data_IF_265054224720
#
_entry.id   IF_265054224720
#
_cell.length_a   1.000
_cell.length_b   1.000
_cell.length_c   1.000
_cell.angle_alpha   90.00
_cell.angle_beta   90.00
_cell.angle_gamma   90.00
#
_symmetry.space_group_name_H-M   'P 1'
#
loop_
_entity.id
_entity.type
_entity.pdbx_description
1 polymer ?
#
# COMPACT_ATOMS: atom_id res chain seq x y z
N UNK A 1 44.84 -83.76 -2.72
CA UNK A 1 43.80 -83.24 -3.48
C UNK A 1 44.05 -81.56 -2.41
N UNK A 2 44.59 -81.25 -2.71
CA UNK A 2 44.13 -79.47 -2.20
C UNK A 2 44.53 -78.29 -3.00
N UNK A 3 43.40 -77.91 -3.55
CA UNK A 3 43.38 -76.93 -4.52
C UNK A 3 43.56 -74.87 -4.01
N UNK A 4 44.33 -74.58 -4.21
CA UNK A 4 44.59 -73.45 -3.57
C UNK A 4 44.03 -72.44 -4.79
N UNK A 5 43.09 -71.81 -4.22
CA UNK A 5 42.33 -70.49 -5.81
C UNK A 5 42.94 -69.59 -5.33
N UNK A 6 43.95 -69.18 -6.14
CA UNK A 6 44.87 -67.85 -5.75
C UNK A 6 43.32 -66.58 -6.50
N UNK A 7 42.92 -65.91 -5.91
CA UNK A 7 42.12 -65.09 -6.79
C UNK A 7 42.48 -63.31 -6.46
N UNK A 8 42.94 -63.15 -7.66
CA UNK A 8 43.81 -62.00 -8.42
C UNK A 8 42.61 -61.22 -8.15
N UNK A 9 42.74 -59.59 -6.95
CA UNK A 9 42.32 -58.81 -6.47
C UNK A 9 42.86 -57.51 -7.39
N UNK A 10 41.85 -57.49 -9.16
CA UNK A 10 42.37 -56.06 -9.92
C UNK A 10 41.62 -55.00 -9.42
N UNK A 11 42.60 -54.23 -8.01
CA UNK A 11 42.33 -52.62 -8.06
C UNK A 11 41.90 -51.52 -9.54
N UNK A 12 40.92 -51.94 -9.87
CA UNK A 12 40.49 -51.08 -11.16
C UNK A 12 40.45 -49.36 -10.65
N UNK A 13 41.06 -48.52 -10.60
CA UNK A 13 40.47 -47.29 -10.11
C UNK A 13 39.95 -46.65 -11.05
N UNK A 14 38.62 -46.02 -10.69
CA UNK A 14 37.43 -45.75 -11.90
C UNK A 14 37.80 -44.40 -11.32
N UNK A 15 38.75 -43.23 -12.27
CA UNK A 15 39.13 -42.07 -11.77
C UNK A 15 37.31 -41.37 -12.29
N UNK A 16 36.35 -41.10 -11.78
CA UNK A 16 35.23 -40.78 -12.34
C UNK A 16 35.82 -39.13 -12.37
N UNK A 17 36.08 -38.83 -13.69
CA UNK A 17 36.02 -37.49 -13.90
C UNK A 17 34.65 -36.76 -13.57
N UNK A 18 34.20 -35.89 -12.42
CA UNK A 18 33.33 -35.34 -12.10
C UNK A 18 33.47 -33.99 -13.29
N UNK A 19 33.27 -33.96 -14.08
CA UNK A 19 32.99 -32.77 -15.17
C UNK A 19 32.32 -31.27 -14.11
N UNK A 20 32.97 -30.66 -13.69
CA UNK A 20 32.60 -29.65 -12.89
C UNK A 20 31.41 -28.74 -14.35
N UNK A 21 30.39 -28.71 -13.33
CA UNK A 21 29.15 -27.95 -14.46
C UNK A 21 29.57 -26.44 -14.57
N UNK A 22 30.56 -25.35 -16.07
CA UNK A 22 30.39 -24.54 -16.41
C UNK A 22 29.42 -23.37 -15.77
N UNK A 23 29.96 -22.56 -14.73
CA UNK A 23 29.04 -21.52 -13.99
C UNK A 23 28.22 -21.06 -15.14
N UNK A 24 26.73 -21.03 -15.01
CA UNK A 24 26.12 -19.56 -16.23
C UNK A 24 26.31 -18.77 -14.87
N UNK A 25 26.54 -17.90 -15.53
CA UNK A 25 26.75 -16.35 -15.38
C UNK A 25 26.55 -15.51 -16.31
N UNK A 26 26.48 -13.62 -16.05
CA UNK A 26 26.23 -13.24 -17.07
C UNK A 26 26.60 -12.74 -17.97
N UNK A 27 28.00 -12.99 -18.64
CA UNK A 27 28.70 -13.72 -19.88
C UNK A 27 27.63 -14.86 -20.30
N UNK A 28 27.49 -15.77 -19.88
CA UNK A 28 26.74 -16.66 -20.04
C UNK A 28 25.92 -16.22 -21.55
N UNK A 29 24.84 -15.21 -21.37
CA UNK A 29 23.97 -15.37 -22.07
C UNK A 29 24.63 -14.06 -23.13
N UNK A 30 25.26 -13.20 -22.91
CA UNK A 30 26.04 -12.22 -24.05
C UNK A 30 25.28 -11.16 -24.02
N UNK A 31 24.52 -10.65 -25.02
CA UNK A 31 24.23 -9.40 -25.47
C UNK A 31 22.33 -10.14 -25.63
N UNK A 32 22.05 -11.74 -24.95
CA UNK A 32 20.16 -12.40 -24.84
C UNK A 32 20.09 -10.94 -23.98
N UNK A 33 19.11 -10.57 -24.02
CA UNK A 33 17.68 -9.90 -23.58
C UNK A 33 16.85 -10.47 -23.10
N UNK A 34 15.99 -10.60 -21.70
CA UNK A 34 15.16 -11.00 -21.81
C UNK A 34 13.77 -9.84 -22.28
N UNK A 35 13.00 -10.42 -23.38
CA UNK A 35 11.52 -9.56 -24.00
C UNK A 35 10.21 -10.29 -23.12
N UNK A 36 9.43 -9.38 -22.65
CA UNK A 36 8.29 -9.64 -22.12
C UNK A 36 7.29 -9.68 -23.54
N UNK A 37 7.17 -11.36 -23.44
CA UNK A 37 5.84 -11.47 -24.41
C UNK A 37 4.39 -11.05 -24.58
N UNK A 38 4.22 -10.47 -23.30
CA UNK A 38 3.17 -9.40 -23.17
C UNK A 38 2.59 -10.47 -22.22
N UNK A 39 1.65 -10.09 -21.50
CA UNK A 39 0.70 -11.44 -20.68
C UNK A 39 -0.82 -11.70 -21.98
N UNK A 40 -1.00 -13.27 -22.00
CA UNK A 40 -2.08 -13.01 -22.81
C UNK A 40 -3.43 -13.45 -21.90
N UNK A 41 -3.20 -13.32 -21.06
CA UNK A 41 -4.83 -12.60 -19.48
C UNK A 41 -3.92 -11.76 -18.76
N UNK A 42 -4.29 -10.55 -18.26
CA UNK A 42 -3.54 -9.74 -17.57
C UNK A 42 -4.04 -10.11 -15.96
N UNK A 43 -2.84 -10.59 -15.10
CA UNK A 43 -3.25 -11.01 -13.66
C UNK A 43 -2.18 -10.32 -12.80
N UNK A 44 -2.57 -9.74 -11.71
CA UNK A 44 -1.60 -9.32 -10.68
C UNK A 44 -2.56 -7.81 -10.02
N UNK A 45 -2.15 -8.13 -8.09
CA UNK A 45 -2.69 -6.87 -7.64
C UNK A 45 -1.87 -5.65 -7.99
N UNK A 46 -2.65 -4.20 -8.27
CA UNK A 46 -2.26 -3.32 -8.15
C UNK A 46 -2.25 -2.93 -6.46
N UNK A 47 -0.99 -2.31 -5.93
CA UNK A 47 -1.13 -1.65 -4.69
C UNK A 47 -1.25 -0.38 -4.60
N UNK A 48 -0.92 0.43 -5.14
CA UNK A 48 -0.09 1.93 -4.67
C UNK A 48 -0.41 2.34 -6.22
N UNK A 49 -1.29 3.64 -6.98
CA UNK A 49 -0.91 4.26 -8.47
C UNK A 49 -0.94 5.79 -7.49
N UNK A 50 0.08 6.67 -8.35
CA UNK A 50 0.29 8.24 -8.15
C UNK A 50 0.44 9.00 -9.27
N UNK A 51 0.19 9.87 -9.34
CA UNK A 51 0.29 10.65 -10.72
C UNK A 51 0.86 11.96 -10.48
N UNK A 52 1.63 12.34 -11.81
CA UNK A 52 2.12 13.97 -11.70
C UNK A 52 0.91 14.83 -11.94
N UNK A 53 0.52 15.48 -11.09
CA UNK A 53 -1.02 16.58 -11.16
C UNK A 53 -0.89 17.45 -12.27
N UNK A 54 0.36 17.68 -12.86
CA UNK A 54 0.33 18.71 -13.52
C UNK A 54 0.66 18.62 -15.03
N UNK A 55 1.07 17.27 -15.41
CA UNK A 55 0.99 16.90 -16.92
C UNK A 55 -0.19 15.92 -17.10
N UNK A 56 -1.09 15.28 -15.82
CA UNK A 56 -1.93 14.08 -16.28
C UNK A 56 -1.39 12.81 -16.89
N UNK A 57 0.01 12.74 -17.39
CA UNK A 57 0.32 11.63 -18.08
C UNK A 57 1.17 10.71 -17.65
N UNK A 58 1.93 11.33 -16.49
CA UNK A 58 3.21 10.70 -16.00
C UNK A 58 2.41 9.75 -14.31
N UNK A 59 2.59 8.83 -14.91
CA UNK A 59 1.69 7.83 -13.36
C UNK A 59 2.60 6.82 -13.37
N UNK A 60 2.98 6.26 -11.89
CA UNK A 60 3.21 5.40 -11.69
C UNK A 60 3.16 4.33 -10.55
N UNK A 61 2.78 3.15 -10.80
CA UNK A 61 1.94 2.01 -10.48
C UNK A 61 2.87 0.88 -9.91
N UNK A 62 2.03 0.85 -8.70
CA UNK A 62 2.97 -0.05 -7.57
C UNK A 62 2.47 -1.27 -7.39
N UNK A 63 2.66 -2.74 -7.57
CA UNK A 63 2.06 -3.69 -7.51
C UNK A 63 2.42 -4.92 -5.99
N UNK A 64 1.60 -5.77 -6.19
CA UNK A 64 1.65 -6.42 -5.36
C UNK A 64 3.40 -7.03 -4.84
N UNK A 65 3.79 -7.52 -6.08
CA UNK A 65 4.76 -7.93 -6.44
C UNK A 65 5.72 -7.99 -7.60
N UNK A 66 5.21 -7.33 -8.63
CA UNK A 66 6.31 -6.51 -9.79
C UNK A 66 7.06 -5.62 -9.71
N UNK A 67 7.00 -5.00 -8.33
CA UNK A 67 7.76 -3.62 -8.63
C UNK A 67 7.13 -2.12 -8.81
N UNK A 68 7.94 -1.68 -9.59
CA UNK A 68 6.98 0.18 -10.33
C UNK A 68 7.10 -0.15 -11.68
N UNK A 69 5.91 0.75 -12.01
CA UNK A 69 5.63 0.43 -13.24
C UNK A 69 5.73 2.27 -13.64
N UNK A 70 6.17 2.96 -14.82
CA UNK A 70 5.98 4.19 -15.11
C UNK A 70 5.41 4.47 -16.35
N UNK A 71 4.14 5.07 -16.57
CA UNK A 71 4.13 5.73 -17.92
C UNK A 71 4.37 6.99 -17.97
N UNK A 72 4.64 7.59 -19.13
CA UNK A 72 4.44 9.07 -19.55
C UNK A 72 3.80 9.89 -20.81
N UNK A 73 2.63 8.56 -21.25
CA UNK A 73 2.05 8.86 -22.53
C UNK A 73 0.24 8.47 -21.89
N UNK A 74 -0.09 8.65 -20.54
CA UNK A 74 -1.48 8.14 -19.92
C UNK A 74 -1.52 6.78 -19.90
N UNK A 75 -0.78 5.82 -20.07
CA UNK A 75 -0.61 4.44 -19.46
C UNK A 75 -0.92 3.83 -20.52
N UNK A 76 -0.30 4.29 -22.21
CA UNK A 76 -0.05 3.60 -23.33
C UNK A 76 0.82 2.63 -23.36
N UNK A 77 1.70 2.90 -22.62
CA UNK A 77 2.74 2.37 -22.58
C UNK A 77 3.58 2.46 -20.96
N UNK A 78 4.24 1.26 -20.81
CA UNK A 78 4.79 1.29 -19.51
C UNK A 78 6.58 1.22 -18.95
N UNK A 79 6.81 1.53 -18.41
CA UNK A 79 8.69 0.87 -18.30
C UNK A 79 8.69 0.66 -16.67
N UNK A 80 9.07 -0.90 -16.30
CA UNK A 80 9.52 -1.09 -15.31
C UNK A 80 10.68 -0.21 -14.97
N UNK A 81 10.95 0.65 -13.35
CA UNK A 81 11.62 1.59 -12.57
C UNK A 81 12.03 1.19 -11.54
N UNK A 82 11.56 0.14 -10.96
CA UNK A 82 12.18 -0.99 -9.71
C UNK A 82 12.71 -2.26 -9.74
N UNK A 83 13.04 -3.09 -11.42
CA UNK A 83 13.62 -4.17 -10.81
C UNK A 83 14.78 -4.62 -10.22
N UNK A 84 15.34 -3.29 -10.02
CA UNK A 84 16.73 -3.90 -8.52
C UNK A 84 16.24 -3.69 -7.64
N UNK A 85 15.48 -3.85 -7.41
CA UNK A 85 14.99 -3.50 -5.62
C UNK A 85 13.83 -4.58 -5.39
N UNK A 86 13.53 -4.27 -3.97
CA UNK A 86 11.91 -5.15 -3.21
C UNK A 86 11.03 -5.06 -4.54
N UNK A 87 10.29 -5.91 -5.19
CA UNK A 87 9.26 -6.03 -5.77
C UNK A 87 7.86 -6.03 -5.28
N UNK A 88 8.03 -5.90 -3.83
CA UNK A 88 6.56 -5.49 -2.75
C UNK A 88 6.13 -4.39 -2.99
N UNK A 89 5.29 -3.69 -3.58
CA UNK A 89 5.37 -2.25 -3.14
C UNK A 89 3.37 -2.05 -2.71
N UNK A 90 3.89 -1.63 -1.50
CA UNK A 90 2.45 -1.38 -0.45
C UNK A 90 2.03 0.36 -0.73
N UNK A 91 3.06 1.25 -1.15
CA UNK A 91 2.30 2.27 -0.90
C UNK A 91 3.80 3.22 -1.65
N UNK A 92 2.99 4.35 -2.31
CA UNK A 92 3.91 5.61 -3.37
C UNK A 92 2.99 6.91 -2.78
N UNK A 93 4.16 7.50 -3.38
CA UNK A 93 3.81 9.23 -3.08
C UNK A 93 5.03 9.85 -3.66
N UNK A 94 4.64 11.39 -4.23
CA UNK A 94 4.78 12.47 -5.51
C UNK A 94 4.83 13.32 -4.74
N UNK A 95 6.49 14.10 -4.56
CA UNK A 95 6.59 15.34 -3.86
C UNK A 95 5.57 16.22 -5.36
N UNK A 96 4.56 16.83 -5.00
CA UNK A 96 3.97 17.62 -6.39
C UNK A 96 4.47 18.61 -6.56
N UNK A 97 5.06 19.39 -5.76
CA UNK A 97 6.59 20.55 -5.85
C UNK A 97 7.80 20.30 -7.05
N UNK A 98 8.32 18.98 -6.60
CA UNK A 98 9.24 18.72 -7.28
C UNK A 98 9.14 17.05 -8.09
N UNK A 99 7.97 16.55 -9.02
CA UNK A 99 7.71 15.55 -9.22
C UNK A 99 8.68 14.51 -9.36
N UNK A 100 9.91 15.22 -9.85
CA UNK A 100 11.37 14.29 -9.80
C UNK A 100 11.32 13.18 -8.59
N UNK A 101 10.50 14.02 -6.93
CA UNK A 101 11.04 13.20 -6.04
C UNK A 101 9.77 12.43 -5.75
N UNK A 102 10.33 11.20 -5.40
CA UNK A 102 9.12 9.56 -5.58
C UNK A 102 9.58 8.79 -3.95
N UNK A 103 8.48 8.70 -3.14
CA UNK A 103 9.08 7.75 -2.02
C UNK A 103 8.41 6.17 -2.04
N UNK A 104 8.92 5.41 -2.39
CA UNK A 104 8.39 4.10 -2.32
C UNK A 104 8.19 2.97 -1.09
N UNK A 105 6.97 3.11 -0.58
CA UNK A 105 6.69 2.26 0.41
C UNK A 105 6.70 0.52 0.19
N UNK A 106 7.65 -0.49 0.55
CA UNK A 106 7.67 -1.78 0.52
C UNK A 106 7.04 -2.41 1.20
N UNK A 107 6.43 -3.66 0.80
CA UNK A 107 5.27 -4.62 1.41
C UNK A 107 3.93 -4.12 1.46
N UNK A 108 3.02 -5.06 0.50
CA UNK A 108 1.86 -4.82 -0.24
C UNK A 108 1.35 -5.02 1.17
N UNK A 109 0.46 -4.12 1.72
CA UNK A 109 -0.92 -4.15 2.85
C UNK A 109 -1.49 -4.67 3.02
N UNK A 110 -2.04 -5.23 1.96
CA UNK A 110 -3.22 -6.08 1.62
C UNK A 110 -3.42 -7.64 2.37
N UNK A 111 -3.59 -7.60 3.71
CA UNK A 111 -2.98 -8.89 4.63
C UNK A 111 -3.48 -9.75 4.45
N UNK A 112 -3.90 -11.02 3.01
CA UNK A 112 -4.48 -11.69 2.33
C UNK A 112 -3.55 -12.91 2.46
N UNK A 113 -3.82 -14.10 2.27
CA UNK A 113 -2.87 -15.24 2.28
C UNK A 113 -1.81 -15.45 1.57
N UNK A 114 -1.49 -14.65 0.73
CA UNK A 114 -0.50 -14.61 -0.83
C UNK A 114 -0.26 -12.94 -0.27
N UNK A 115 0.93 -12.33 0.22
CA UNK A 115 1.55 -11.07 0.32
C UNK A 115 2.67 -11.67 0.52
N UNK A 116 3.68 -10.77 0.18
CA UNK A 116 5.45 -10.31 0.61
C UNK A 116 5.35 -9.46 1.49
N UNK A 117 6.70 -9.81 2.13
CA UNK A 117 7.25 -8.43 2.77
C UNK A 117 7.85 -7.29 1.93
N UNK A 118 8.01 -6.81 2.39
CA UNK A 118 8.97 -5.61 2.01
C UNK A 118 10.05 -5.23 2.81
N UNK A 119 11.42 -4.33 2.51
CA UNK A 119 12.59 -3.94 3.20
C UNK A 119 12.52 -2.82 3.61
N UNK A 120 11.35 -1.69 3.67
CA UNK A 120 11.61 -0.73 4.27
C UNK A 120 11.57 0.34 2.78
N UNK A 121 11.93 1.88 2.83
CA UNK A 121 11.41 2.96 2.32
C UNK A 121 12.58 3.38 1.26
N UNK A 122 12.07 3.52 -0.37
CA UNK A 122 13.27 4.26 -0.63
C UNK A 122 12.71 4.80 -1.85
N UNK A 123 13.58 6.23 -1.84
CA UNK A 123 13.58 7.67 -2.52
C UNK A 123 14.07 7.37 -3.77
N UNK A 124 13.52 7.78 -4.60
CA UNK A 124 14.52 8.49 -5.68
C UNK A 124 14.24 10.44 -6.14
N UNK A 125 14.88 10.57 -6.80
CA UNK A 125 15.26 12.03 -6.86
C UNK A 125 15.11 12.45 -8.53
N UNK A 126 15.32 11.22 -9.14
CA UNK A 126 15.28 11.06 -10.26
C UNK A 126 14.16 10.84 -11.52
N UNK A 127 13.03 10.41 -10.56
CA UNK A 127 11.88 10.38 -11.17
C UNK A 127 11.69 9.38 -11.63
N UNK A 128 12.39 7.95 -10.55
CA UNK A 128 12.51 6.76 -10.88
C UNK A 128 13.56 6.04 -11.45
N UNK A 129 14.15 6.78 -12.40
CA UNK A 129 15.71 5.51 -12.73
C UNK A 129 16.80 5.40 -11.78
N UNK A 130 16.58 5.97 -10.60
CA UNK A 130 17.49 5.36 -9.36
C UNK A 130 16.51 5.87 -8.06
N UNK A 131 17.03 4.43 -7.06
CA UNK A 131 16.04 4.54 -6.11
C UNK A 131 17.24 4.97 -4.86
N UNK A 132 17.31 4.96 -3.72
CA UNK A 132 18.27 4.70 -2.61
C UNK A 132 17.18 4.84 -1.27
N UNK A 133 17.36 3.48 -0.65
CA UNK A 133 16.85 3.01 0.55
C UNK A 133 17.07 4.20 1.44
N UNK A 134 16.07 4.43 2.07
CA UNK A 134 16.01 5.76 3.60
C UNK A 134 15.35 4.97 4.52
N UNK A 135 15.31 4.00 4.82
CA UNK A 135 15.15 3.15 6.40
C UNK A 135 14.06 2.72 6.38
N UNK A 136 13.57 2.86 7.88
CA UNK A 136 12.18 1.43 7.71
C UNK A 136 12.21 0.20 7.87
N UNK A 137 14.02 -0.17 7.84
CA UNK A 137 14.06 -1.75 7.03
C UNK A 137 12.79 -2.73 8.15
N UNK A 138 12.62 -2.42 9.31
CA UNK A 138 11.90 -3.68 10.06
C UNK A 138 10.60 -3.52 9.97
N UNK A 139 9.67 -2.83 9.00
CA UNK A 139 8.79 -2.35 8.87
C UNK A 139 7.59 -3.59 8.45
N UNK A 140 8.13 -4.32 7.27
CA UNK A 140 7.61 -5.50 6.64
C UNK A 140 6.47 -4.52 5.47
N UNK A 141 5.40 -3.79 5.89
CA UNK A 141 4.81 -3.62 5.59
C UNK A 141 4.50 -1.57 5.65
N UNK A 142 4.33 -1.18 4.23
CA UNK A 142 4.49 0.06 4.47
C UNK A 142 2.90 0.45 4.12
N UNK A 143 1.76 0.76 4.54
CA UNK A 143 0.73 1.14 3.88
C UNK A 143 0.01 2.31 3.70
N UNK A 144 0.98 3.42 3.90
CA UNK A 144 0.33 4.68 3.24
C UNK A 144 1.36 5.77 3.32
N UNK A 145 1.58 6.08 2.51
CA UNK A 145 3.11 7.89 2.80
C UNK A 145 2.19 8.63 2.12
N UNK A 146 2.14 9.95 3.09
CA UNK A 146 1.49 11.50 3.22
C UNK A 146 2.38 12.14 2.93
N UNK A 147 2.65 12.99 2.30
CA UNK A 147 3.64 14.12 2.17
C UNK A 147 2.92 15.59 2.62
N UNK A 148 3.60 16.07 3.55
CA UNK A 148 2.87 17.67 3.62
C UNK A 148 2.88 18.85 2.43
N UNK A 149 1.57 18.79 1.74
CA UNK A 149 1.65 19.64 0.57
C UNK A 149 2.03 21.04 1.04
N UNK A 150 2.36 21.76 2.05
CA UNK A 150 2.99 23.10 2.12
C UNK A 150 4.70 22.57 2.42
N UNK A 151 4.91 22.04 3.19
CA UNK A 151 6.33 21.79 3.11
C UNK A 151 7.17 19.93 2.94
N UNK A 152 7.34 19.70 1.53
CA UNK A 152 7.86 18.37 1.57
C UNK A 152 8.93 17.59 2.68
N UNK A 153 9.44 18.40 2.86
CA UNK A 153 10.22 17.68 3.96
C UNK A 153 9.88 17.19 5.01
N UNK A 154 8.29 17.23 5.11
CA UNK A 154 7.38 16.76 6.50
C UNK A 154 6.88 15.44 5.31
N UNK A 155 7.35 14.36 6.29
CA UNK A 155 6.31 13.03 5.65
C UNK A 155 5.97 12.21 6.28
N UNK A 156 5.09 11.44 6.24
CA UNK A 156 4.28 10.49 6.89
C UNK A 156 4.36 8.99 6.13
N UNK A 157 5.02 8.29 7.30
CA UNK A 157 4.77 6.45 6.57
C UNK A 157 4.11 5.79 7.95
N UNK A 158 2.87 5.19 7.37
CA UNK A 158 1.94 4.16 7.92
C UNK A 158 2.48 2.74 7.70
N UNK A 159 2.98 2.77 8.85
CA UNK A 159 3.82 0.80 8.91
C UNK A 159 2.65 0.21 10.34
N UNK A 160 2.00 -0.62 9.03
CA UNK A 160 0.98 -1.45 10.10
C UNK A 160 1.88 -2.89 10.69
N UNK A 161 3.17 -3.00 9.90
CA UNK A 161 3.97 -3.88 10.51
C UNK A 161 3.88 -5.63 10.26
N UNK A 162 4.57 -6.32 10.53
CA UNK A 162 4.72 -7.74 10.30
C UNK A 162 3.73 -8.47 10.15
N UNK A 163 2.91 -9.10 9.28
CA UNK A 163 1.86 -10.30 8.91
C UNK A 163 2.06 -11.24 10.41
N UNK A 164 3.06 -11.79 10.24
CA UNK A 164 3.37 -13.17 10.71
C UNK A 164 3.78 -12.94 12.19
N UNK A 165 4.38 -11.91 13.34
CA UNK A 165 5.03 -11.97 14.28
C UNK A 165 4.53 -10.47 14.86
N UNK A 166 4.91 -10.18 16.36
CA UNK A 166 4.73 -9.16 17.02
C UNK A 166 5.90 -8.33 16.75
N UNK A 167 5.93 -6.87 16.43
CA UNK A 167 7.16 -5.94 16.05
C UNK A 167 6.90 -4.80 16.63
N UNK A 168 7.82 -4.03 17.42
CA UNK A 168 8.27 -2.76 17.96
C UNK A 168 8.55 -1.86 16.62
N UNK A 169 8.28 -2.41 15.44
CA UNK A 169 8.35 -1.36 14.49
C UNK A 169 7.40 -0.48 13.96
N UNK A 170 6.07 -1.23 14.85
CA UNK A 170 4.70 -0.58 14.22
C UNK A 170 4.41 0.89 14.24
N UNK A 171 3.58 1.37 13.73
CA UNK A 171 3.43 2.35 13.88
C UNK A 171 3.11 3.62 12.93
N UNK A 172 3.53 4.67 13.36
CA UNK A 172 3.40 6.24 12.09
C UNK A 172 4.85 6.95 12.77
N UNK A 173 5.59 7.01 11.00
CA UNK A 173 6.58 7.72 11.74
C UNK A 173 6.90 9.21 10.70
N UNK A 174 7.29 10.08 11.63
CA UNK A 174 7.37 11.14 10.77
C UNK A 174 8.90 11.74 10.28
N UNK A 175 9.37 11.94 9.10
CA UNK A 175 10.21 12.72 8.77
C UNK A 175 10.12 14.48 8.70
N UNK A 176 11.05 15.26 9.03
CA UNK A 176 11.25 16.71 8.54
C UNK A 176 12.26 17.04 7.84
N UNK A 177 13.19 16.21 7.67
CA UNK A 177 13.83 16.27 6.78
C UNK A 177 14.28 15.64 5.36
N UNK A 178 13.01 15.22 4.75
CA UNK A 178 12.64 14.66 3.77
C UNK A 178 12.78 13.13 3.59
N UNK A 179 12.76 12.67 4.75
CA UNK A 179 13.35 10.94 4.75
C UNK A 179 14.60 10.66 5.10
N UNK A 180 15.61 11.58 5.27
CA UNK A 180 17.17 11.35 6.31
C UNK A 180 17.01 10.54 7.39
N UNK A 181 16.29 10.74 8.43
CA UNK A 181 16.04 10.46 9.71
C UNK A 181 14.36 10.66 9.77
N UNK A 182 13.95 9.06 10.74
CA UNK A 182 12.70 8.89 11.41
C UNK A 182 12.64 8.92 12.34
N UNK A 183 11.06 9.50 13.03
CA UNK A 183 10.57 9.76 14.37
C UNK A 183 9.48 8.95 14.40
N UNK A 184 9.17 8.05 15.36
CA UNK A 184 7.98 7.04 15.65
C UNK A 184 7.36 8.29 16.29
N UNK A 185 5.90 8.65 16.08
CA UNK A 185 5.48 9.55 16.32
C UNK A 185 3.72 8.99 17.13
N UNK A 186 3.09 7.94 16.59
CA UNK A 186 2.30 7.20 17.17
C UNK A 186 2.54 6.32 17.11
N UNK A 187 2.68 5.37 18.40
CA UNK A 187 2.53 3.62 18.77
C UNK A 187 1.75 3.24 19.84
N UNK A 188 1.09 2.41 19.81
CA UNK A 188 0.18 1.50 20.56
C UNK A 188 0.87 0.58 21.08
N UNK A 189 1.37 -0.60 20.13
CA UNK A 189 2.03 -1.71 21.09
C UNK A 189 2.86 -2.63 19.96
N UNK A 190 3.12 -3.94 20.10
CA UNK A 190 4.07 -5.13 19.14
C UNK A 190 2.81 -5.25 18.04
N UNK A 191 1.59 -5.30 18.67
CA UNK A 191 0.10 -6.14 17.96
C UNK A 191 -0.47 -4.94 16.66
N UNK A 192 -0.07 -3.78 16.96
CA UNK A 192 -1.36 -3.08 16.50
C UNK A 192 -0.22 -1.86 15.83
N UNK A 193 -0.41 -1.24 14.56
CA UNK A 193 0.40 -0.42 13.76
C UNK A 193 -0.44 0.47 12.70
N UNK A 194 0.05 1.31 12.39
CA UNK A 194 -0.81 2.30 11.52
C UNK A 194 -1.22 2.00 10.87
N UNK A 195 -2.48 1.95 10.31
CA UNK A 195 -2.80 1.46 8.69
C UNK A 195 -2.91 2.66 8.09
N UNK A 196 -3.11 3.17 7.66
CA UNK A 196 -3.84 5.01 7.28
C UNK A 196 -3.23 6.16 7.78
N UNK A 197 -3.20 6.87 6.73
CA UNK A 197 -2.65 8.63 7.65
C UNK A 197 -3.31 9.34 6.40
N UNK A 198 -3.69 10.42 7.08
CA UNK A 198 -4.32 11.98 6.15
C UNK A 198 -4.14 13.17 6.75
N UNK A 199 -3.37 14.18 5.75
CA UNK A 199 -3.52 15.19 6.33
C UNK A 199 -4.07 16.51 6.11
N UNK A 200 -4.86 17.57 6.72
CA UNK A 200 -5.65 18.21 6.22
C UNK A 200 -4.72 19.19 5.55
N UNK A 201 -4.97 19.64 4.14
CA UNK A 201 -4.23 20.53 3.33
C UNK A 201 -4.28 22.05 3.48
N UNK A 202 -5.40 22.59 4.45
CA UNK A 202 -5.06 23.42 5.02
C UNK A 202 -4.95 24.03 5.69
N UNK A 203 -4.36 22.88 6.72
CA UNK A 203 -3.38 23.25 8.01
C UNK A 203 -2.73 21.53 8.44
N UNK A 204 -1.80 21.20 8.01
CA UNK A 204 -0.98 20.26 7.85
C UNK A 204 0.07 19.45 9.33
N UNK A 205 -0.48 20.43 10.05
CA UNK A 205 -0.80 19.93 11.28
C UNK A 205 -1.89 19.59 12.08
N UNK A 206 -2.96 19.19 11.43
CA UNK A 206 -4.10 18.78 11.63
C UNK A 206 -3.85 17.09 10.84
N UNK A 207 -3.91 16.08 11.79
CA UNK A 207 -3.00 14.42 10.94
C UNK A 207 -3.69 13.74 11.17
N UNK A 208 -4.71 13.04 10.36
CA UNK A 208 -5.59 11.97 11.23
C UNK A 208 -5.03 10.33 10.46
N UNK A 209 -4.92 9.59 11.37
CA UNK A 209 -4.29 8.32 11.32
C UNK A 209 -4.98 7.12 12.06
N UNK A 210 -5.61 6.00 11.24
CA UNK A 210 -5.74 4.56 12.36
C UNK A 210 -4.27 3.82 12.20
N UNK A 211 -5.05 2.99 13.27
CA UNK A 211 -4.23 1.97 13.81
C UNK A 211 -5.10 0.71 13.46
N UNK A 212 -3.89 -0.52 13.71
CA UNK A 212 -4.64 -1.44 13.31
C UNK A 212 -4.26 -2.81 14.11
N UNK A 213 -4.64 -3.73 14.88
CA UNK A 213 -4.34 -4.85 15.39
C UNK A 213 -4.71 -6.20 14.56
N UNK A 214 -3.45 -7.26 13.68
CA UNK A 214 -4.16 -7.81 13.28
C UNK A 214 -2.70 -9.36 13.66
N UNK A 215 -3.27 -10.40 13.14
CA UNK A 215 -2.12 -11.36 12.83
C UNK A 215 -2.85 -12.26 12.14
N UNK A 216 -1.63 -13.28 10.73
CA UNK A 216 -2.15 -14.44 10.42
C UNK A 216 -1.91 -15.35 10.70
N UNK A 217 -1.69 -16.82 10.65
CA UNK A 217 -1.22 -17.61 11.10
C UNK A 217 -1.98 -18.60 9.67
N UNK A 218 -0.87 -20.18 9.87
CA UNK A 218 -1.46 -20.52 8.43
C UNK A 218 -2.99 -21.24 8.71
N UNK A 219 -3.49 -21.10 9.86
CA UNK A 219 -4.81 -21.28 9.76
C UNK A 219 -5.93 -20.55 10.59
N UNK A 220 -5.30 -19.46 10.50
CA UNK A 220 -6.39 -18.10 11.09
C UNK A 220 -5.77 -16.82 10.72
N UNK A 221 -6.56 -16.09 10.85
CA UNK A 221 -6.79 -14.42 10.41
C UNK A 221 -7.78 -13.50 11.72
N UNK A 222 -6.76 -13.15 12.26
CA UNK A 222 -7.30 -11.80 13.43
C UNK A 222 -7.44 -10.59 12.60
N UNK A 223 -8.52 -9.81 11.85
CA UNK A 223 -8.68 -8.30 11.90
C UNK A 223 -9.09 -7.57 13.19
N UNK A 224 -8.44 -7.16 14.24
CA UNK A 224 -8.49 -6.46 15.26
C UNK A 224 -8.33 -6.76 16.59
N UNK A 225 -8.51 -6.28 17.49
CA UNK A 225 -8.14 -5.96 18.91
C UNK A 225 -8.14 -4.64 19.57
N UNK A 226 -7.74 -4.18 20.75
CA UNK A 226 -7.49 -3.21 21.75
C UNK A 226 -6.87 -2.56 21.20
N UNK A 227 -5.81 -2.75 20.31
CA UNK A 227 -5.18 -1.54 19.97
C UNK A 227 -5.48 -1.23 18.28
N UNK A 228 -6.65 -1.44 18.11
CA UNK A 228 -7.09 -0.85 16.78
C UNK A 228 -7.59 0.54 16.77
N UNK A 229 -7.86 1.69 16.35
CA UNK A 229 -8.31 2.88 16.60
C UNK A 229 -8.16 4.26 15.79
N UNK A 230 -9.01 4.51 15.80
CA UNK A 230 -8.63 6.13 14.96
C UNK A 230 -8.52 7.26 15.96
N UNK A 231 -7.73 8.40 15.36
CA UNK A 231 -6.50 8.77 15.94
C UNK A 231 -6.64 10.54 15.21
N UNK A 232 -6.97 11.50 15.81
CA UNK A 232 -6.62 13.18 15.56
C UNK A 232 -5.55 13.46 16.27
N UNK A 233 -4.43 14.35 15.55
CA UNK A 233 -3.79 14.96 15.93
C UNK A 233 -4.18 16.71 15.42
N UNK A 234 -3.61 17.76 16.54
CA UNK A 234 -4.28 18.98 15.88
C UNK A 234 -2.29 19.96 16.35
N UNK A 235 -1.45 19.43 16.19
CA UNK A 235 -0.03 19.76 16.64
C UNK A 235 0.94 18.92 15.94
N UNK A 236 0.49 18.28 14.57
CA UNK A 236 1.80 17.74 13.85
C UNK A 236 2.32 16.44 14.12
N UNK A 237 0.68 15.81 14.65
CA UNK A 237 1.35 14.44 15.66
C UNK A 237 2.33 14.12 17.08
N UNK A 238 2.48 15.40 17.69
CA UNK A 238 3.24 15.42 18.66
C UNK A 238 2.22 14.57 19.77
N UNK A 239 0.35 15.17 19.96
CA UNK A 239 -0.41 14.48 20.63
C UNK A 239 -1.67 13.81 20.18
N UNK A 240 -2.10 12.93 20.55
CA UNK A 240 -2.90 12.96 19.95
C UNK A 240 -4.08 11.99 20.84
N UNK A 241 -5.41 12.42 19.94
CA UNK A 241 -6.98 12.29 20.68
C UNK A 241 -7.30 10.88 20.02
N UNK A 242 -7.98 9.68 21.05
CA UNK A 242 -8.74 8.98 19.74
C UNK A 242 -10.53 9.79 19.52
N UNK A 243 -10.90 8.96 18.75
CA UNK A 243 -12.48 9.56 18.03
C UNK A 243 -13.35 8.87 17.95
N UNK A 244 -13.67 8.58 18.70
CA UNK A 244 -14.89 7.53 18.81
C UNK A 244 -16.52 8.07 18.85
N UNK A 245 -16.53 9.28 18.91
CA UNK A 245 -17.80 9.77 19.25
C UNK A 245 -18.42 9.21 17.92
N UNK A 246 -20.02 8.13 18.10
CA UNK A 246 -20.66 7.83 17.14
C UNK A 246 -20.05 6.40 16.25
N UNK A 247 -18.98 6.15 16.65
CA UNK A 247 -18.06 4.94 15.58
C UNK A 247 -18.89 3.80 16.93
N UNK A 248 -18.63 2.59 15.94
CA UNK A 248 -19.08 1.64 17.10
C UNK A 248 -18.13 1.16 18.41
N UNK A 249 -19.22 0.31 18.95
CA UNK A 249 -18.10 -0.29 20.35
C UNK A 249 -17.01 -1.15 19.81
N UNK A 250 -15.77 -0.92 20.32
CA UNK A 250 -14.43 -1.48 20.43
C UNK A 250 -15.14 -3.18 20.39
N UNK A 251 -13.98 -4.14 20.04
CA UNK A 251 -12.54 -3.88 19.22
C UNK A 251 -12.71 -3.14 18.05
N UNK A 252 -12.21 -2.27 17.34
CA UNK A 252 -12.64 -2.51 15.89
C UNK A 252 -10.97 -3.61 15.35
N UNK A 253 -11.63 -3.47 13.43
CA UNK A 253 -10.40 -4.35 13.10
C UNK A 253 -9.86 -3.33 11.73
N UNK A 254 -9.78 -3.39 10.65
CA UNK A 254 -9.02 -2.16 9.97
C UNK A 254 -10.33 -1.02 9.61
N UNK A 255 -9.14 0.10 10.01
CA UNK A 255 -10.03 1.28 9.79
C UNK A 255 -9.95 1.94 7.92
N UNK A 256 -10.60 1.89 7.22
CA UNK A 256 -10.37 2.51 5.87
C UNK A 256 -10.94 3.97 6.43
N UNK A 257 -10.20 5.40 5.88
CA UNK A 257 -10.89 6.39 5.95
C UNK A 257 -9.87 7.82 4.63
N UNK A 258 -10.51 8.65 4.42
CA UNK A 258 -10.12 9.83 3.47
C UNK A 258 -10.95 10.72 4.22
N UNK A 259 -10.41 11.92 3.91
CA UNK A 259 -11.19 13.49 3.95
C UNK A 259 -11.17 13.65 2.87
N UNK A 260 -11.99 15.07 2.62
CA UNK A 260 -12.15 15.69 1.09
C UNK A 260 -10.89 16.73 0.86
N UNK A 261 -10.65 16.39 0.18
CA UNK A 261 -9.17 17.30 -0.55
C UNK A 261 -9.67 18.75 -0.57
N UNK A 262 -11.01 19.28 -0.96
CA UNK A 262 -11.26 20.61 -1.38
C UNK A 262 -12.42 20.78 0.06
N UNK A 263 -12.71 20.35 1.02
CA UNK A 263 -13.55 20.52 1.93
C UNK A 263 -13.45 19.35 3.37
N UNK A 264 -11.75 19.49 3.81
CA UNK A 264 -10.97 18.39 4.69
C UNK A 264 -12.12 18.37 5.79
N UNK A 265 -12.82 19.46 6.21
CA UNK A 265 -14.09 19.36 7.50
C UNK A 265 -14.73 17.83 7.38
N UNK A 266 -15.27 16.90 6.09
CA UNK A 266 -15.83 16.17 5.49
C UNK A 266 -14.40 15.22 5.61
N UNK A 267 -15.17 13.90 6.31
CA UNK A 267 -14.29 12.65 6.44
C UNK A 267 -15.55 11.47 6.03
N UNK A 268 -14.42 10.51 5.15
CA UNK A 268 -15.76 9.22 5.31
C UNK A 268 -14.76 8.11 5.68
N UNK A 269 -14.96 7.13 6.78
CA UNK A 269 -14.69 6.03 7.32
C UNK A 269 -15.34 5.15 7.26
N UNK A 270 -14.38 3.66 6.66
CA UNK A 270 -14.97 2.17 6.63
C UNK A 270 -14.07 1.71 8.22
N UNK A 271 -15.37 1.34 8.78
CA UNK A 271 -15.07 0.85 10.35
C UNK A 271 -15.04 -0.83 10.48
N UNK A 272 -14.17 -1.58 10.38
CA UNK A 272 -14.25 -2.79 10.66
C UNK A 272 -14.42 -3.15 12.11
N UNK A 273 -15.70 -3.33 12.96
CA UNK A 273 -16.04 -3.53 13.93
C UNK A 273 -16.72 -5.29 13.93
N UNK A 274 -17.86 -5.50 15.13
CA UNK A 274 -18.59 -6.53 15.22
C UNK A 274 -19.61 -6.69 14.31
N UNK A 275 -19.99 -5.07 14.09
CA UNK A 275 -20.45 -4.93 12.68
C UNK A 275 -19.95 -3.76 12.12
N UNK A 276 -19.43 -4.55 10.72
CA UNK A 276 -18.61 -3.08 10.33
C UNK A 276 -19.52 -2.26 9.53
N UNK A 277 -19.21 -1.10 9.63
CA UNK A 277 -20.20 0.04 8.97
C UNK A 277 -19.32 0.96 8.13
N UNK A 278 -19.92 2.12 7.42
CA UNK A 278 -19.69 3.46 6.92
C UNK A 278 -19.90 4.46 7.25
N UNK A 279 -19.01 5.18 7.89
CA UNK A 279 -19.65 6.70 8.59
C UNK A 279 -19.09 7.86 8.24
N UNK A 280 -19.76 8.51 8.44
CA UNK A 280 -19.46 10.39 7.66
C UNK A 280 -19.16 11.11 9.03
N UNK A 281 -18.12 11.54 9.04
CA UNK A 281 -18.10 13.40 9.67
C UNK A 281 -18.02 14.48 8.92
N UNK A 282 -18.55 15.36 9.25
CA UNK A 282 -19.03 17.05 9.15
C UNK A 282 -18.53 18.06 10.10
N UNK A 283 -17.26 17.78 10.41
CA UNK A 283 -16.79 18.49 11.61
C UNK A 283 -15.54 18.01 11.88
N UNK A 284 -14.96 17.15 10.84
CA UNK A 284 -13.31 17.17 11.21
C UNK A 284 -12.78 16.13 11.94
N UNK A 285 -13.67 14.93 12.40
CA UNK A 285 -13.97 13.65 12.49
C UNK A 285 -14.04 14.18 14.29
N UNK A 286 -14.72 15.09 14.95
CA UNK A 286 -15.39 15.07 15.86
C UNK A 286 -16.78 14.44 16.17
N UNK A 287 -17.04 14.18 15.46
CA UNK A 287 -18.69 13.36 15.79
C UNK A 287 -18.88 12.45 14.07
N UNK A 288 -18.97 10.91 14.42
CA UNK A 288 -19.80 10.30 12.91
C UNK A 288 -20.93 9.63 13.14
N UNK A 289 -21.51 9.75 11.69
CA UNK A 289 -22.88 9.24 11.96
C UNK A 289 -22.64 8.09 10.75
N UNK A 290 -23.59 6.87 11.35
CA UNK A 290 -23.68 5.59 10.79
C UNK A 290 -24.37 5.78 9.64
N UNK A 291 -24.20 5.28 8.25
CA UNK A 291 -24.87 5.31 7.01
C UNK A 291 -25.25 3.94 6.85
N UNK A 292 -26.35 3.71 5.92
CA UNK A 292 -27.02 2.39 5.41
C UNK A 292 -25.20 2.33 3.95
N UNK A 293 -25.22 1.43 3.94
CA UNK A 293 -24.23 0.78 2.96
C UNK A 293 -24.39 -0.59 2.52
N UNK A 294 -23.92 -0.73 1.00
CA UNK A 294 -24.41 -2.62 0.42
C UNK A 294 -23.11 -3.21 1.20
N UNK A 295 -23.10 -4.52 1.14
CA UNK A 295 -22.05 -5.18 1.27
C UNK A 295 -20.75 -5.18 1.02
N UNK A 296 -21.18 -4.66 -0.68
CA UNK A 296 -19.51 -4.14 -1.32
C UNK A 296 -19.00 -3.06 -0.62
N UNK A 297 -19.67 -2.24 -0.36
CA UNK A 297 -18.96 -1.04 0.14
C UNK A 297 -18.26 -1.34 1.50
N UNK A 298 -18.84 -2.31 2.63
CA UNK A 298 -18.30 -2.10 3.49
C UNK A 298 -17.35 -3.44 3.86
N UNK A 299 -16.89 -4.47 2.32
CA UNK A 299 -16.60 -5.75 2.57
C UNK A 299 -15.16 -5.82 2.80
N UNK A 300 -14.69 -6.73 3.72
CA UNK A 300 -13.57 -7.16 4.24
C UNK A 300 -12.40 -5.81 4.18
N UNK A 301 -12.63 -4.67 5.01
CA UNK A 301 -11.32 -3.87 5.17
C UNK A 301 -10.24 -3.90 5.55
N UNK A 302 -10.09 -4.83 6.46
CA UNK A 302 -8.72 -5.92 6.10
C UNK A 302 -8.16 -5.57 4.26
N UNK A 303 -8.35 -6.18 3.71
CA UNK A 303 -8.29 -6.81 1.80
C UNK A 303 -8.51 -5.42 1.41
N UNK A 304 -10.13 -4.71 1.19
CA UNK A 304 -10.35 -3.39 0.92
C UNK A 304 -10.18 -2.17 1.38
N UNK A 305 -8.79 -1.62 1.39
CA UNK A 305 -8.92 -0.80 2.39
C UNK A 305 -8.63 0.68 1.62
N UNK A 306 -9.20 1.06 0.49
CA UNK A 306 -9.34 2.10 -0.52
C UNK A 306 -10.96 3.03 -0.72
N UNK A 307 -10.84 4.24 0.36
CA UNK A 307 -11.95 5.34 0.02
C UNK A 307 -11.24 6.41 -0.69
N UNK A 308 -12.15 7.01 -1.47
CA UNK A 308 -11.37 8.35 -1.96
C UNK A 308 -12.26 9.43 -2.38
N UNK A 309 -12.00 10.14 -2.29
CA UNK A 309 -13.36 11.21 -2.38
C UNK A 309 -12.65 12.23 -3.45
N UNK A 310 -13.41 12.58 -4.69
CA UNK A 310 -13.02 13.45 -5.52
C UNK A 310 -12.13 14.72 -4.96
N UNK A 311 -11.00 15.58 -5.72
CA UNK A 311 -10.49 16.28 -4.98
C UNK A 311 -10.90 17.75 -5.20
N UNK A 312 -11.77 17.63 -5.79
CA UNK A 312 -12.98 18.99 -6.26
C UNK A 312 -14.29 19.06 -5.85
N UNK A 313 -15.03 17.83 -5.84
CA UNK A 313 -16.56 17.49 -5.51
C UNK A 313 -16.69 16.44 -4.28
N UNK A 314 -16.54 16.95 -3.02
CA UNK A 314 -16.55 16.56 -1.55
C UNK A 314 -17.95 15.51 -1.88
N UNK A 315 -19.12 15.56 -2.84
CA UNK A 315 -20.27 14.50 -2.63
C UNK A 315 -19.75 13.44 -3.37
N UNK A 316 -18.76 13.53 -4.06
CA UNK A 316 -18.06 12.15 -5.07
C UNK A 316 -17.63 11.33 -4.57
N UNK A 317 -17.95 10.56 -4.02
CA UNK A 317 -16.72 9.47 -3.18
C UNK A 317 -16.60 8.09 -4.36
N UNK A 318 -16.05 7.40 -4.38
CA UNK A 318 -15.29 6.21 -4.67
C UNK A 318 -15.09 5.30 -3.75
N UNK A 319 -15.10 3.92 -4.18
CA UNK A 319 -14.91 2.63 -3.27
C UNK A 319 -14.32 1.90 -4.36
N UNK A 320 -13.11 1.98 -4.13
CA UNK A 320 -12.11 0.53 -4.87
C UNK A 320 -12.95 -0.69 -4.11
N UNK A 321 -13.28 -1.52 -4.47
CA UNK A 321 -13.16 -3.00 -3.43
C UNK A 321 -13.54 -3.93 -4.84
N UNK A 322 -13.63 -4.93 -3.94
CA UNK A 322 -14.59 -6.73 -4.77
C UNK A 322 -15.30 -5.43 -6.00
N UNK A 323 -16.41 -4.64 -6.42
CA UNK A 323 -16.63 -4.03 -7.78
C UNK A 323 -16.33 -2.88 -7.20
N UNK A 324 -16.12 -1.48 -8.11
CA UNK A 324 -16.19 -0.45 -8.02
C UNK A 324 -17.12 0.33 -7.76
N UNK A 325 -17.64 0.84 -6.48
CA UNK A 325 -18.49 1.52 -6.28
C UNK A 325 -18.54 3.44 -6.45
N UNK A 326 -19.64 4.20 -6.75
CA UNK A 326 -19.56 5.72 -6.55
C UNK A 326 -20.36 6.23 -5.78
N UNK A 327 -20.90 7.29 -4.52
CA UNK A 327 -21.66 7.88 -4.33
C UNK A 327 -21.63 9.01 -5.11
N UNK A 328 -22.48 10.16 -5.08
CA UNK A 328 -22.97 11.77 -5.51
C UNK A 328 -23.32 12.13 -4.49
N UNK A 329 -23.38 11.59 -3.07
CA UNK A 329 -24.28 12.60 -2.16
C UNK A 329 -23.25 12.82 -1.04
N UNK A 330 -22.30 12.57 -1.09
CA UNK A 330 -21.00 12.37 0.08
C UNK A 330 -21.20 11.23 0.68
N UNK A 331 -21.33 10.47 0.30
CA UNK A 331 -21.18 8.33 0.57
C UNK A 331 -23.17 8.61 1.39
N UNK A 332 -23.89 8.38 1.49
CA UNK A 332 -24.93 8.50 1.66
C UNK A 332 -25.60 7.18 1.10
N UNK A 333 -25.64 7.15 -0.01
CA UNK A 333 -25.77 6.06 -0.89
C UNK A 333 -24.45 6.08 -2.03
N UNK A 334 -24.51 4.18 -2.42
CA UNK A 334 -23.59 3.89 -3.56
C UNK A 334 -24.19 3.44 -4.84
N UNK A 335 -23.97 3.51 -5.69
CA UNK A 335 -24.07 3.00 -7.22
C UNK A 335 -23.53 1.94 -7.67
N UNK A 336 -22.78 0.61 -7.95
CA UNK A 336 -22.34 0.13 -8.44
C UNK A 336 -21.71 0.65 -10.18
N UNK A 337 -20.55 1.17 -9.97
CA UNK A 337 -19.85 1.68 -11.33
C UNK A 337 -20.22 0.38 -12.88
N UNK A 338 -19.85 -0.62 -12.09
CA UNK A 338 -20.10 -2.06 -13.29
C UNK A 338 -21.06 -2.32 -14.52
N UNK A 339 -22.43 -1.57 -13.44
CA UNK A 339 -23.85 -1.99 -14.02
C UNK A 339 -24.62 -0.23 -14.64
N UNK A 340 -23.01 0.44 -15.22
CA UNK A 340 -23.25 2.40 -16.00
C UNK A 340 -22.97 1.71 -17.32
N UNK A 341 -21.96 0.72 -18.02
CA UNK A 341 -21.88 0.49 -19.10
C UNK A 341 -20.14 0.25 -19.63
N UNK A 342 -19.59 -0.11 -18.35
CA UNK A 342 -17.85 -0.19 -18.52
C UNK A 342 -17.90 -1.62 -17.39
N UNK A 343 -17.20 -2.37 -18.09
CA UNK A 343 -16.45 -3.74 -17.17
C UNK A 343 -15.20 -3.03 -17.11
N UNK A 344 -15.24 -3.09 -15.99
CA UNK A 344 -14.04 -3.31 -14.87
C UNK A 344 -13.86 -4.68 -14.48
N UNK A 345 -12.26 -5.06 -14.58
CA UNK A 345 -12.39 -6.37 -13.72
C UNK A 345 -12.54 -6.01 -12.02
N UNK A 346 -12.69 -6.78 -11.16
CA UNK A 346 -13.21 -7.27 -9.94
C UNK A 346 -11.77 -6.91 -8.84
N UNK A 347 -11.73 -6.65 -7.52
CA UNK A 347 -10.76 -6.81 -6.74
C UNK A 347 -9.95 -5.63 -6.47
N UNK A 348 -10.36 -4.12 -6.87
CA UNK A 348 -9.66 -3.42 -6.50
C UNK A 348 -9.21 -2.53 -5.34
N UNK A 349 -7.58 -2.04 -5.21
CA UNK A 349 -7.19 -1.68 -4.28
C UNK A 349 -6.43 -0.47 -4.34
N UNK A 350 -6.39 0.09 -5.18
CA UNK A 350 -5.71 1.88 -5.68
C UNK A 350 -6.71 2.92 -6.48
N UNK A 351 -6.94 3.73 -6.46
CA UNK A 351 -7.20 4.66 -7.30
C UNK A 351 -6.76 6.07 -7.07
N UNK A 352 -6.11 6.65 -8.17
CA UNK A 352 -5.92 8.07 -8.37
C UNK A 352 -6.56 8.59 -9.31
N UNK A 353 -7.01 10.04 -9.16
CA UNK A 353 -7.85 10.67 -9.60
C UNK A 353 -6.75 11.99 -9.69
N UNK A 354 -6.55 12.41 -11.25
CA UNK A 354 -6.26 13.90 -11.29
C UNK A 354 -6.62 14.79 -10.46
N UNK A 355 -6.46 15.65 -9.87
CA UNK A 355 -7.30 16.58 -9.32
C UNK A 355 -6.98 17.64 -10.74
N UNK A 356 -5.83 17.94 -11.12
CA UNK A 356 -6.41 19.40 -12.05
C UNK A 356 -7.71 18.59 -13.17
N UNK A 357 -8.04 17.55 -13.57
CA UNK A 357 -9.28 16.90 -14.22
C UNK A 357 -9.31 15.57 -13.70
N UNK A 358 -10.39 15.91 -13.12
CA UNK A 358 -11.28 14.37 -12.53
C UNK A 358 -12.16 13.63 -12.95
N UNK A 359 -12.28 13.73 -14.39
CA UNK A 359 -12.61 12.70 -15.36
C UNK A 359 -11.47 12.01 -15.63
N UNK A 360 -10.28 11.80 -15.02
CA UNK A 360 -9.17 11.37 -15.55
C UNK A 360 -8.83 10.42 -14.20
N UNK A 361 -9.02 9.03 -13.94
CA UNK A 361 -8.72 8.02 -13.52
C UNK A 361 -8.13 7.06 -13.77
N UNK A 362 -7.50 6.31 -12.63
CA UNK A 362 -6.55 5.27 -12.95
C UNK A 362 -7.28 4.30 -11.86
N UNK A 363 -7.48 3.40 -11.76
CA UNK A 363 -8.25 2.20 -10.76
C UNK A 363 -7.12 0.60 -11.20
N UNK A 364 -6.89 0.20 -10.52
CA UNK A 364 -5.96 -0.94 -9.88
C UNK A 364 -6.50 -2.21 -9.08
#
# INVERSE_FOLDING_TARGET
>A
MNKIISTLLIAGCSSTFALAQTPVNSSTFGMMEARQLGPGTMSGRISAIEGVNEDGKTIYVGTAGGGIWKTTNGGASYKSVFDKYCQSIGALAIDQKSPRIIYAGTGESNMRNSVSIGDGLYKSTDAGDNWTKIGLDSTEHIAKIAIDPKNPNNVFVAAPGPLWSDSKHRGLYKSTDAGKTWEKILYINEKAGCADVALDPRNPEIVYASTWEFRRLPYLFNSGGTGSGMYKSSDGGKTWKEVTNGLPAKPFGRIAFTLAPSAPDNLVAIVEAKETGLYISADAGESWKKQSATLNVVSRPFYFSCIVIDPKDPKRVYRPGFGFSYSSDGGYSFADATDAGGWVHSDHHALWINPNNTNQMYLG
#
